data_IF_434904792389
#
_entry.id   IF_434904792389
#
_cell.length_a   1.000
_cell.length_b   1.000
_cell.length_c   1.000
_cell.angle_alpha   90.00
_cell.angle_beta   90.00
_cell.angle_gamma   90.00
#
_symmetry.space_group_name_H-M   'P 1'
#
loop_
_entity.id
_entity.type
_entity.pdbx_description
1 polymer ?
#
# COMPACT_ATOMS: atom_id res chain seq x y z
N UNK A 1 0.10 34.44 7.57
CA UNK A 1 -0.42 32.73 6.80
C UNK A 1 -1.77 33.01 5.67
N UNK A 2 -1.36 32.64 4.67
CA UNK A 2 -2.16 32.61 3.86
C UNK A 2 -3.72 31.76 4.16
N UNK A 3 -4.79 31.78 3.94
CA UNK A 3 -5.65 31.27 3.39
C UNK A 3 -5.62 29.58 2.75
N UNK A 4 -5.50 28.46 3.65
CA UNK A 4 -5.60 27.71 2.46
C UNK A 4 -6.46 27.17 1.67
N UNK A 5 -6.53 26.57 0.53
CA UNK A 5 -7.25 26.41 -0.21
C UNK A 5 -8.02 25.10 -0.01
N UNK A 6 -9.12 24.88 -0.73
CA UNK A 6 -10.24 23.54 -0.42
C UNK A 6 -9.15 22.28 -0.24
N UNK A 7 -9.68 21.37 0.89
CA UNK A 7 -8.66 19.89 1.00
C UNK A 7 -9.08 19.00 -0.64
N UNK A 8 -7.97 18.64 -1.23
CA UNK A 8 -8.44 17.98 -2.27
C UNK A 8 -9.09 16.52 -1.87
N UNK A 9 -10.77 16.13 -2.63
CA UNK A 9 -11.60 15.17 -2.56
C UNK A 9 -10.82 14.65 -3.70
N UNK A 10 -11.20 13.21 -3.39
CA UNK A 10 -11.16 11.78 -4.33
C UNK A 10 -12.07 11.41 -4.69
N UNK A 11 -12.71 10.50 -5.71
CA UNK A 11 -13.46 10.07 -6.72
C UNK A 11 -13.22 8.72 -6.38
N UNK A 12 -12.05 7.92 -6.36
CA UNK A 12 -11.91 6.95 -7.26
C UNK A 12 -11.49 6.04 -5.81
N UNK A 13 -11.36 6.92 -4.46
CA UNK A 13 -10.57 5.86 -2.84
C UNK A 13 -11.82 6.04 -2.39
N UNK A 14 -12.12 4.50 -2.27
CA UNK A 14 -12.99 4.11 -1.14
C UNK A 14 -12.18 4.12 0.40
N UNK A 15 -13.18 4.09 1.51
CA UNK A 15 -12.56 3.60 3.09
C UNK A 15 -12.09 2.28 2.95
N UNK A 16 -11.23 2.14 3.99
CA UNK A 16 -10.76 0.58 4.10
C UNK A 16 -11.42 0.30 5.42
N UNK A 17 -11.96 0.89 5.73
CA UNK A 17 -12.32 0.23 7.64
C UNK A 17 -13.74 -0.33 7.25
N UNK A 18 -13.48 -1.71 6.85
CA UNK A 18 -14.43 -3.03 6.54
C UNK A 18 -15.73 -2.53 8.07
N UNK A 19 -15.63 -1.63 9.02
CA UNK A 19 -16.61 -1.29 9.87
C UNK A 19 -17.56 0.07 9.47
N UNK A 20 -17.28 0.59 8.48
CA UNK A 20 -17.44 2.13 7.86
C UNK A 20 -18.58 1.80 7.61
N UNK A 21 -19.87 2.23 7.10
CA UNK A 21 -21.44 2.64 6.62
C UNK A 21 -20.86 2.54 5.36
N UNK A 22 -19.32 3.39 4.72
CA UNK A 22 -18.99 3.39 3.44
C UNK A 22 -18.25 2.75 3.23
N UNK A 23 -17.81 1.25 3.70
CA UNK A 23 -16.54 0.83 3.16
C UNK A 23 -17.06 0.39 1.44
N UNK A 24 -15.43 0.46 0.91
CA UNK A 24 -15.39 -0.05 -0.69
C UNK A 24 -16.02 0.78 -1.61
N UNK A 25 -17.09 1.80 -0.98
CA UNK A 25 -17.73 2.50 -2.19
C UNK A 25 -16.89 3.59 -2.37
N UNK A 26 -16.95 4.04 -3.71
CA UNK A 26 -15.82 4.96 -4.31
C UNK A 26 -16.93 6.18 -4.80
N UNK A 27 -16.50 7.58 -4.69
CA UNK A 27 -17.53 8.67 -5.24
C UNK A 27 -18.39 9.23 -4.00
N UNK A 28 -18.43 8.84 -2.58
CA UNK A 28 -19.31 9.06 -1.78
C UNK A 28 -18.95 10.32 -0.97
N UNK A 29 -17.81 11.20 -1.32
CA UNK A 29 -17.59 12.51 -1.20
C UNK A 29 -17.11 12.50 0.24
N UNK A 30 -16.93 11.25 0.85
CA UNK A 30 -16.43 11.22 2.31
C UNK A 30 -14.76 11.07 2.52
N UNK A 31 -14.54 10.48 1.37
CA UNK A 31 -12.62 10.76 1.69
C UNK A 31 -12.01 11.81 1.24
N UNK A 32 -11.20 12.25 1.67
CA UNK A 32 -10.49 13.52 1.61
C UNK A 32 -8.81 13.59 2.18
N UNK A 33 -8.37 14.64 1.13
CA UNK A 33 -6.53 14.53 1.64
C UNK A 33 -6.46 15.17 3.17
N UNK A 34 -5.41 14.36 3.35
CA UNK A 34 -5.13 14.66 4.98
C UNK A 34 -3.83 15.42 4.76
N UNK A 35 -3.22 16.15 3.93
CA UNK A 35 -1.54 16.42 3.81
C UNK A 35 -0.86 15.06 3.16
N UNK A 36 0.26 15.05 2.78
CA UNK A 36 1.32 14.50 2.51
C UNK A 36 2.76 14.58 3.23
N UNK A 37 3.61 13.49 2.97
CA UNK A 37 4.78 12.96 3.60
C UNK A 37 5.72 12.25 3.20
N UNK A 38 7.34 12.21 3.20
CA UNK A 38 7.91 11.53 2.42
C UNK A 38 7.92 10.68 3.23
N UNK A 39 7.68 9.24 2.38
CA UNK A 39 7.71 7.48 3.11
C UNK A 39 8.69 7.38 1.97
N UNK A 40 9.89 6.16 1.94
CA UNK A 40 10.82 5.82 1.51
C UNK A 40 11.35 6.43 0.03
N UNK A 41 11.56 7.44 0.54
CA UNK A 41 11.64 8.23 -0.78
C UNK A 41 10.90 8.79 -1.41
N UNK A 42 10.00 8.82 -1.09
CA UNK A 42 8.89 8.86 -2.32
C UNK A 42 7.39 10.02 -1.06
N UNK A 43 6.68 10.48 -2.08
CA UNK A 43 5.66 11.41 -2.15
C UNK A 43 4.07 10.38 -1.17
N UNK A 44 4.39 10.51 -0.26
CA UNK A 44 2.94 9.44 0.05
C UNK A 44 2.09 10.36 0.32
N UNK A 45 0.73 10.64 -0.06
CA UNK A 45 -0.75 10.72 0.52
C UNK A 45 -1.01 10.43 1.58
N UNK A 46 -1.88 11.27 2.69
CA UNK A 46 -2.65 10.50 3.61
C UNK A 46 -4.15 11.14 3.63
N UNK A 47 -4.64 10.00 3.41
CA UNK A 47 -6.56 10.34 3.07
C UNK A 47 -7.21 10.15 4.73
N UNK A 48 -8.50 10.80 4.98
CA UNK A 48 -9.28 10.57 5.84
C UNK A 48 -10.47 10.42 5.57
N UNK A 49 -11.18 9.40 6.15
CA UNK A 49 -12.75 9.18 5.62
C UNK A 49 -13.84 10.34 7.02
N UNK A 50 -14.03 11.30 6.41
CA UNK A 50 -15.06 11.94 7.77
C UNK A 50 -16.39 10.65 8.07
N UNK A 51 -16.67 10.08 7.07
CA UNK A 51 -17.26 9.14 7.70
C UNK A 51 -17.10 8.14 8.89
N UNK A 52 -16.02 7.64 9.09
CA UNK A 52 -15.37 6.89 10.19
C UNK A 52 -14.53 7.47 11.03
N UNK A 53 -13.99 8.47 10.80
CA UNK A 53 -12.85 9.20 11.27
C UNK A 53 -10.86 8.66 10.81
N UNK A 54 -11.10 7.22 9.82
CA UNK A 54 -10.17 6.52 9.74
C UNK A 54 -9.24 7.17 8.76
N UNK A 55 -7.78 6.98 9.16
CA UNK A 55 -6.73 7.79 8.63
C UNK A 55 -6.23 6.71 7.77
N UNK A 56 -5.68 6.59 6.59
CA UNK A 56 -5.20 6.02 5.46
C UNK A 56 -4.35 6.02 4.53
N UNK A 57 -3.78 6.08 3.62
CA UNK A 57 -2.74 5.92 2.75
C UNK A 57 -2.59 5.38 1.72
N UNK A 58 -1.97 5.66 0.57
CA UNK A 58 -1.95 5.19 -0.52
C UNK A 58 -1.57 3.50 -0.45
N UNK A 59 -1.12 2.81 0.07
CA UNK A 59 -0.79 1.71 0.37
C UNK A 59 -1.26 0.88 1.17
N UNK A 60 -2.44 1.58 2.26
CA UNK A 60 -3.35 0.82 2.88
C UNK A 60 -4.28 -0.57 2.30
N UNK A 61 -4.28 -1.29 3.06
CA UNK A 61 -4.66 -2.66 2.24
C UNK A 61 -4.07 -3.41 1.08
N UNK A 62 -2.89 -2.67 0.86
CA UNK A 62 -1.80 -2.92 -0.49
C UNK A 62 -1.14 -3.79 -0.01
N UNK A 63 0.02 -4.93 -0.73
CA UNK A 63 1.05 -5.50 -0.58
C UNK A 63 2.01 -4.59 0.43
N UNK A 64 2.12 -3.21 -0.64
CA UNK A 64 3.04 -2.39 0.49
C UNK A 64 2.94 -2.02 1.62
N UNK A 65 1.52 -2.10 2.29
CA UNK A 65 1.65 -1.71 3.56
C UNK A 65 2.16 -2.36 4.65
N UNK A 66 2.71 -0.97 5.33
CA UNK A 66 4.01 -1.15 6.39
C UNK A 66 5.20 -1.38 6.05
N UNK A 67 5.61 -1.54 4.77
CA UNK A 67 7.05 -2.35 4.59
C UNK A 67 8.22 -0.87 5.03
N UNK A 68 9.39 -0.82 4.91
CA UNK A 68 10.21 0.29 5.06
C UNK A 68 11.14 0.20 3.61
N UNK A 69 11.57 -0.44 2.58
CA UNK A 69 12.31 -0.33 1.96
C UNK A 69 11.42 0.15 0.41
N UNK A 70 12.06 0.58 -0.34
CA UNK A 70 11.13 1.23 -1.66
C UNK A 70 10.58 0.29 -2.28
N UNK A 71 9.58 1.09 -3.00
CA UNK A 71 8.79 0.45 -3.94
C UNK A 71 9.87 -1.00 -5.05
N UNK A 72 10.36 -0.13 -5.77
CA UNK A 72 11.68 -0.43 -6.60
C UNK A 72 12.34 -1.66 -5.97
N UNK A 73 12.70 -1.67 -5.00
CA UNK A 73 13.53 -2.73 -4.32
C UNK A 73 12.91 -3.42 -3.90
N UNK A 74 11.39 -3.49 -3.53
CA UNK A 74 11.01 -4.74 -3.33
C UNK A 74 10.39 -6.03 -4.69
N UNK A 75 9.57 -5.08 -5.44
CA UNK A 75 9.53 -4.96 -6.97
C UNK A 75 10.66 -6.08 -7.62
N UNK A 76 11.77 -5.43 -7.45
CA UNK A 76 12.99 -6.08 -8.25
C UNK A 76 13.03 -7.90 -7.24
N UNK A 77 13.24 -7.43 -6.35
CA UNK A 77 12.93 -8.57 -5.48
C UNK A 77 12.14 -9.86 -5.93
N UNK A 78 11.06 -9.48 -5.80
CA UNK A 78 10.01 -10.01 -6.46
C UNK A 78 10.38 -10.58 -7.33
N UNK A 79 10.79 -9.97 -8.35
CA UNK A 79 11.14 -10.27 -10.39
C UNK A 79 12.37 -11.14 -9.85
N UNK A 80 13.05 -11.29 -9.34
CA UNK A 80 14.54 -11.87 -9.09
C UNK A 80 14.47 -13.54 -9.10
N UNK A 81 13.12 -13.44 -7.89
CA UNK A 81 12.42 -14.33 -7.23
C UNK A 81 11.42 -15.25 -8.53
N UNK A 82 10.61 -14.63 -9.01
CA UNK A 82 10.42 -15.62 -10.22
C UNK A 82 10.81 -15.55 -11.33
N UNK A 83 12.00 -14.97 -11.28
CA UNK A 83 12.77 -15.86 -12.49
C UNK A 83 14.09 -16.71 -12.05
N UNK A 84 13.43 -17.13 -10.62
CA UNK A 84 14.24 -18.38 -10.16
C UNK A 84 15.89 -18.28 -9.18
N UNK A 85 15.52 -16.97 -9.03
CA UNK A 85 16.80 -16.35 -7.87
C UNK A 85 16.67 -16.94 -6.72
N UNK A 86 17.59 -17.38 -6.04
CA UNK A 86 17.70 -17.71 -4.19
C UNK A 86 17.04 -16.52 -3.72
N UNK A 87 16.33 -16.93 -2.88
CA UNK A 87 16.24 -16.19 -1.24
C UNK A 87 17.96 -15.25 -0.77
N UNK A 88 19.00 -15.94 -1.41
CA UNK A 88 20.33 -15.36 -0.59
C UNK A 88 20.78 -14.86 -1.98
N UNK A 89 20.63 -15.07 -2.84
CA UNK A 89 21.16 -14.54 -3.89
C UNK A 89 20.49 -12.97 -4.83
N UNK A 90 19.32 -13.43 -3.95
CA UNK A 90 18.45 -11.78 -4.38
C UNK A 90 18.80 -11.03 -3.36
N UNK A 91 19.09 -11.24 -2.05
CA UNK A 91 19.65 -10.72 -0.63
C UNK A 91 20.95 -10.17 -1.32
N UNK A 92 21.61 -10.68 -1.63
CA UNK A 92 23.06 -10.36 -1.98
C UNK A 92 22.83 -8.97 -2.75
N UNK A 93 22.69 -9.27 -4.26
CA UNK A 93 22.43 -8.55 -4.98
C UNK A 93 21.56 -6.64 -4.67
N UNK A 94 20.59 -7.44 -4.01
CA UNK A 94 20.10 -6.24 -3.92
C UNK A 94 20.50 -5.37 -2.18
N UNK A 95 21.45 -6.31 -1.72
CA UNK A 95 22.47 -5.39 -0.49
C UNK A 95 21.65 -5.51 0.55
N UNK A 96 20.37 -6.55 1.02
CA UNK A 96 19.03 -6.59 1.91
C UNK A 96 19.61 -7.92 2.90
N UNK A 97 18.89 -8.00 3.83
CA UNK A 97 19.19 -9.21 4.82
C UNK A 97 17.85 -10.10 3.96
N UNK A 98 18.75 -11.39 4.01
CA UNK A 98 17.61 -12.63 3.41
C UNK A 98 16.75 -12.88 4.08
N UNK A 99 15.94 -12.32 5.48
CA UNK A 99 15.13 -12.66 5.94
C UNK A 99 13.86 -11.46 5.57
N UNK A 100 14.60 -10.28 4.80
CA UNK A 100 13.29 -9.29 4.22
C UNK A 100 13.15 -9.91 3.31
N UNK A 101 14.11 -10.97 2.26
CA UNK A 101 12.92 -11.26 0.58
C UNK A 101 12.05 -12.06 1.19
N UNK A 102 12.42 -12.98 1.90
CA UNK A 102 11.67 -14.44 2.71
C UNK A 102 10.16 -14.03 3.18
N UNK A 103 10.14 -12.39 3.63
CA UNK A 103 9.29 -11.81 4.31
C UNK A 103 8.22 -11.49 3.32
N UNK A 104 8.82 -10.74 2.26
CA UNK A 104 8.03 -9.88 0.69
C UNK A 104 7.94 -11.60 0.33
N UNK A 105 8.20 -12.15 0.25
CA UNK A 105 7.94 -13.57 -0.71
C UNK A 105 6.35 -13.96 0.17
N UNK A 106 6.45 -14.00 0.94
CA UNK A 106 5.35 -14.81 1.67
C UNK A 106 4.56 -14.02 2.08
N UNK A 107 4.36 -12.74 1.91
CA UNK A 107 3.65 -11.72 1.86
C UNK A 107 3.11 -11.43 0.26
N UNK A 108 3.86 -11.57 -0.21
CA UNK A 108 3.38 -11.47 -1.97
C UNK A 108 2.17 -13.04 -2.13
N UNK A 109 2.30 -14.02 -1.78
CA UNK A 109 1.89 -15.04 -1.58
C UNK A 109 0.51 -15.06 -1.09
N UNK A 110 0.45 -14.68 0.36
CA UNK A 110 -0.47 -14.35 0.71
C UNK A 110 -1.34 -13.21 -0.05
N UNK A 111 -1.23 -12.40 -0.38
CA UNK A 111 -1.70 -11.74 -1.29
C UNK A 111 -2.44 -11.83 -2.12
N UNK A 112 -1.59 -12.94 -3.04
CA UNK A 112 -2.05 -13.86 -4.11
C UNK A 112 -3.53 -14.76 -4.07
N UNK A 113 -3.19 -15.23 -2.64
CA UNK A 113 -4.45 -15.91 -2.28
C UNK A 113 -5.91 -14.72 -1.81
N UNK A 114 -5.91 -14.23 -1.48
CA UNK A 114 -6.99 -13.10 -1.23
C UNK A 114 -7.43 -12.58 -2.26
N UNK A 115 -6.48 -12.25 -3.44
CA UNK A 115 -7.17 -11.76 -4.61
C UNK A 115 -7.45 -13.27 -5.51
N UNK A 116 -6.83 -14.45 -5.65
CA UNK A 116 -7.40 -15.69 -6.03
C UNK A 116 -9.03 -16.19 -5.58
N UNK A 117 -9.12 -15.56 -3.94
CA UNK A 117 -10.28 -15.84 -3.14
C UNK A 117 -11.35 -14.81 -3.65
N UNK A 118 -11.14 -13.91 -4.48
CA UNK A 118 -12.02 -12.54 -4.23
C UNK A 118 -12.59 -12.62 -5.65
N UNK A 119 -12.19 -13.06 -6.62
CA UNK A 119 -12.06 -13.48 -8.21
C UNK A 119 -12.83 -14.85 -8.36
N UNK A 120 -13.43 -15.78 -7.78
CA UNK A 120 -13.88 -16.73 -7.40
C UNK A 120 -15.52 -16.58 -6.87
N UNK A 121 -16.03 -15.45 -6.93
CA UNK A 121 -17.20 -15.04 -6.55
C UNK A 121 -17.93 -14.29 -7.41
#
# INVERSE_FOLDING_TARGET
MGKRGPKPRFIDVACPNKNCKLYGLTNQGNVVGNGTYISRGEKTRRSVCHQCGKVFNDHTDTFYHNLRKAEKTIDLALKMSMKGMSIEATADVLEVESASVKRWLARAANQCDKVNFCTKL
#
